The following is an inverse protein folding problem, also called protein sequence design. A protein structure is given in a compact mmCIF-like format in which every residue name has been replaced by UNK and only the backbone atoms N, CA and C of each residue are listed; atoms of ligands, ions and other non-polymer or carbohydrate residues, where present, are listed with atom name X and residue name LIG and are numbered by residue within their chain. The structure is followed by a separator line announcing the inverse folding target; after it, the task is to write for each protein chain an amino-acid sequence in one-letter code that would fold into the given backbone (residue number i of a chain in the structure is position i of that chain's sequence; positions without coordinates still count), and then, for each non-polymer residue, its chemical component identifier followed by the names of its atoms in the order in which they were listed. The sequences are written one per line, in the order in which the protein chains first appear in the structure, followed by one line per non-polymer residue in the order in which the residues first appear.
data_IF_049432855072
#
_entry.id   IF_049432855072
#
_cell.length_a   1.000
_cell.length_b   1.000
_cell.length_c   1.000
_cell.angle_alpha   90.00
_cell.angle_beta   90.00
_cell.angle_gamma   90.00
#
_symmetry.space_group_name_H-M   'P 1'
#
loop_
_entity.id
_entity.type
_entity.pdbx_description
1 polymer ?
#
# COMPACT_ATOMS: atom_id res chain seq x y z
N UNK A 1 -19.86 -32.87 -12.81
CA UNK A 1 -18.96 -30.82 -12.26
C UNK A 1 -19.19 -30.01 -12.04
N UNK A 2 -18.81 -29.80 -11.02
CA UNK A 2 -18.97 -28.89 -10.11
C UNK A 2 -18.53 -27.27 -9.97
N UNK A 3 -18.75 -26.49 -10.25
CA UNK A 3 -17.53 -25.45 -10.76
C UNK A 3 -17.14 -24.95 -8.67
N UNK A 4 -15.28 -25.18 -8.73
CA UNK A 4 -15.03 -24.42 -7.76
C UNK A 4 -14.27 -23.21 -7.96
N UNK A 5 -14.79 -22.75 -8.38
CA UNK A 5 -14.05 -21.10 -8.74
C UNK A 5 -14.58 -19.90 -8.00
N UNK A 6 -15.33 -20.23 -7.19
CA UNK A 6 -15.92 -19.31 -6.43
C UNK A 6 -15.87 -18.48 -5.22
N UNK A 7 -15.57 -19.57 -4.30
CA UNK A 7 -15.24 -19.47 -3.09
C UNK A 7 -14.15 -18.27 -2.21
N UNK A 8 -13.13 -17.96 -3.49
CA UNK A 8 -12.18 -17.62 -2.75
C UNK A 8 -11.86 -15.74 -2.90
N UNK A 9 -12.83 -15.06 -4.01
CA UNK A 9 -12.96 -14.14 -4.65
C UNK A 9 -13.80 -12.99 -2.81
N UNK A 10 -14.82 -14.11 -2.84
CA UNK A 10 -15.95 -13.64 -1.77
C UNK A 10 -15.21 -13.49 -0.44
N UNK A 11 -14.29 -14.64 -0.16
CA UNK A 11 -13.69 -14.37 1.42
C UNK A 11 -12.61 -13.03 1.50
N UNK A 12 -11.75 -12.84 0.37
CA UNK A 12 -11.26 -11.68 0.28
C UNK A 12 -11.61 -10.22 0.41
N UNK A 13 -12.82 -10.04 -0.50
CA UNK A 13 -13.80 -9.08 0.02
C UNK A 13 -14.61 -8.93 1.14
N UNK A 14 -14.88 -10.03 1.91
CA UNK A 14 -15.52 -9.62 2.86
C UNK A 14 -14.48 -9.87 4.07
N UNK A 15 -13.07 -9.55 4.33
CA UNK A 15 -12.31 -9.19 5.39
C UNK A 15 -11.87 -8.34 5.56
N UNK A 16 -11.84 -7.37 4.33
CA UNK A 16 -11.30 -6.20 4.67
C UNK A 16 -12.70 -4.92 4.19
N UNK A 17 -13.57 -5.33 4.02
CA UNK A 17 -14.62 -4.38 4.50
C UNK A 17 -14.81 -4.42 5.92
N UNK A 18 -14.49 -5.15 6.59
CA UNK A 18 -14.05 -5.28 8.24
C UNK A 18 -13.42 -4.16 8.80
N UNK A 19 -12.03 -3.47 7.82
CA UNK A 19 -11.73 -2.12 8.80
C UNK A 19 -12.82 -1.52 8.76
N UNK A 20 -13.89 -1.10 7.64
CA UNK A 20 -14.93 -0.03 7.41
C UNK A 20 -16.20 -0.51 8.70
N UNK A 21 -16.14 -1.64 8.11
CA UNK A 21 -17.41 -1.92 9.92
C UNK A 21 -16.73 -1.88 11.07
N UNK A 22 -15.37 -2.14 11.29
CA UNK A 22 -14.91 -1.90 12.59
C UNK A 22 -14.33 -0.18 12.94
N UNK A 23 -14.84 0.37 12.34
CA UNK A 23 -15.27 1.96 12.61
C UNK A 23 -16.41 2.20 12.67
N UNK A 24 -17.46 1.39 11.62
CA UNK A 24 -18.35 1.62 12.03
C UNK A 24 -19.16 1.10 13.44
N UNK A 25 -18.22 -0.03 14.09
CA UNK A 25 -18.41 -0.88 15.69
C UNK A 25 -18.61 0.32 16.27
N UNK A 26 -19.05 0.29 17.22
CA UNK A 26 -19.22 1.17 19.00
C UNK A 26 -18.25 1.17 19.79
N UNK A 27 -17.42 -0.29 18.91
CA UNK A 27 -16.40 -0.65 20.28
C UNK A 27 -15.50 0.41 20.12
N UNK A 28 -14.65 1.01 21.06
CA UNK A 28 -13.60 1.84 21.09
C UNK A 28 -12.25 1.31 20.51
N UNK A 29 -11.92 -0.10 21.18
CA UNK A 29 -10.53 -0.92 20.68
C UNK A 29 -10.97 -0.96 19.17
N UNK A 30 -11.40 -1.49 18.69
CA UNK A 30 -12.06 -1.54 17.30
C UNK A 30 -11.85 -0.60 16.39
N UNK A 31 -12.14 0.82 17.09
CA UNK A 31 -12.26 1.85 16.16
C UNK A 31 -10.61 2.30 16.26
N UNK A 32 -10.44 2.31 17.02
CA UNK A 32 -8.42 2.56 17.35
C UNK A 32 -6.93 1.78 16.54
N UNK A 33 -8.21 0.04 16.37
CA UNK A 33 -7.00 -0.39 15.29
C UNK A 33 -7.22 0.19 14.19
N UNK A 34 -8.39 0.07 13.82
CA UNK A 34 -8.84 0.43 11.98
C UNK A 34 -8.28 1.76 11.85
N UNK A 35 -8.78 2.90 12.58
CA UNK A 35 -7.74 4.10 12.28
C UNK A 35 -6.23 3.58 12.14
N UNK A 36 -5.55 3.05 12.74
CA UNK A 36 -4.37 2.77 13.07
C UNK A 36 -4.37 2.31 11.16
N UNK A 37 -4.80 1.14 11.02
CA UNK A 37 -4.88 0.50 9.53
C UNK A 37 -4.96 1.37 8.94
N UNK A 38 -6.02 2.21 8.70
CA UNK A 38 -5.67 3.42 7.63
C UNK A 38 -5.02 4.16 7.56
N UNK A 39 -4.51 4.87 8.96
CA UNK A 39 -2.97 5.71 8.89
C UNK A 39 -1.95 4.92 8.28
N UNK A 40 -1.45 3.19 8.34
CA UNK A 40 -0.24 2.75 7.87
C UNK A 40 -0.32 2.38 6.55
N UNK A 41 -1.79 2.28 6.03
CA UNK A 41 -1.95 2.64 4.27
C UNK A 41 -2.09 3.72 3.59
N UNK A 42 -2.17 4.99 4.34
CA UNK A 42 -2.51 6.06 3.83
C UNK A 42 -1.97 7.52 4.09
N UNK A 43 -1.33 7.02 5.47
CA UNK A 43 -0.48 8.69 5.52
C UNK A 43 0.62 8.84 4.88
N UNK A 44 1.36 8.15 4.22
CA UNK A 44 2.59 8.30 3.36
C UNK A 44 1.90 8.92 2.37
N UNK A 45 1.26 8.35 1.35
CA UNK A 45 0.14 8.65 0.40
C UNK A 45 -0.28 10.02 0.38
N UNK A 46 -1.32 10.51 1.55
CA UNK A 46 -1.86 11.75 1.91
C UNK A 46 -0.17 12.78 1.88
N UNK A 47 0.39 12.54 2.78
CA UNK A 47 1.75 13.49 2.91
C UNK A 47 2.22 13.71 1.99
N UNK A 48 2.65 12.84 1.10
CA UNK A 48 3.26 13.05 -0.33
C UNK A 48 2.48 13.80 -1.51
N UNK A 49 0.98 13.68 -1.29
CA UNK A 49 0.15 15.08 -1.75
C UNK A 49 0.30 16.10 -1.37
N UNK A 50 -0.07 16.29 -0.10
CA UNK A 50 -0.04 17.72 0.80
C UNK A 50 1.38 18.28 0.50
N UNK A 51 2.26 17.58 0.36
CA UNK A 51 4.04 18.42 0.13
C UNK A 51 3.71 18.69 -0.88
N UNK A 52 3.32 17.93 -1.96
CA UNK A 52 3.69 18.45 -3.72
C UNK A 52 2.51 19.61 -3.80
N UNK A 53 1.32 19.97 -3.04
CA UNK A 53 0.88 21.06 -3.13
C UNK A 53 1.10 21.89 -2.52
N UNK A 54 2.32 21.84 -1.84
CA UNK A 54 3.39 23.34 -1.23
C UNK A 54 3.34 23.59 -0.21
N UNK A 55 2.88 22.33 0.87
CA UNK A 55 3.09 22.94 2.22
C UNK A 55 4.46 22.26 2.74
N UNK A 56 4.36 23.03 3.94
CA UNK A 56 6.38 22.88 4.43
C UNK A 56 5.88 21.51 4.87
N UNK A 57 7.00 20.90 6.14
CA UNK A 57 6.64 19.24 6.35
C UNK A 57 5.63 19.15 7.79
N UNK A 58 5.60 19.90 8.47
CA UNK A 58 5.11 20.43 9.81
C UNK A 58 3.38 20.55 9.52
N UNK A 59 3.36 21.53 8.67
CA UNK A 59 2.03 21.80 8.07
C UNK A 59 1.37 20.65 7.29
N UNK A 60 2.08 20.03 6.44
CA UNK A 60 1.61 18.74 5.76
C UNK A 60 1.23 17.79 7.10
N UNK A 61 1.98 17.41 7.88
CA UNK A 61 2.23 16.21 8.95
C UNK A 61 0.79 16.82 9.69
N UNK A 62 0.34 18.13 9.76
CA UNK A 62 -0.36 18.74 10.64
C UNK A 62 -2.02 17.82 10.30
N UNK A 63 -2.06 18.83 8.79
CA UNK A 63 -2.83 18.63 7.90
C UNK A 63 -3.44 16.78 7.84
N UNK A 64 -2.32 15.87 7.10
CA UNK A 64 -2.33 14.74 7.41
C UNK A 64 -2.95 13.81 8.07
N UNK A 65 -2.78 14.47 9.56
CA UNK A 65 -3.39 13.68 10.72
C UNK A 65 -4.88 14.44 11.08
N UNK A 66 -5.10 15.51 10.57
CA UNK A 66 -6.58 16.06 10.87
C UNK A 66 -7.35 15.51 9.97
N UNK A 67 -6.72 15.29 8.37
CA UNK A 67 -7.54 14.63 7.51
C UNK A 67 -7.97 13.30 7.59
N UNK A 68 -6.65 12.55 8.10
CA UNK A 68 -6.79 11.12 8.44
C UNK A 68 -8.07 10.73 9.87
N UNK A 69 -8.30 11.64 10.77
CA UNK A 69 -9.03 11.94 11.98
C UNK A 69 -10.66 11.58 10.92
N UNK A 70 -11.04 13.17 10.31
CA UNK A 70 -12.22 13.25 9.90
C UNK A 70 -12.72 12.30 9.24
N UNK A 71 -11.51 11.32 8.71
CA UNK A 71 -11.83 10.04 7.72
C UNK A 71 -12.79 9.42 8.59
N UNK A 72 -11.70 9.13 9.33
CA UNK A 72 -11.93 7.99 10.55
C UNK A 72 -13.60 8.33 11.29
N UNK A 73 -13.97 9.89 11.60
CA UNK A 73 -15.34 10.31 11.83
C UNK A 73 -16.50 9.90 10.97
N UNK A 74 -15.83 10.66 9.86
CA UNK A 74 -16.80 10.64 8.61
C UNK A 74 -17.48 9.12 8.10
N UNK A 75 -16.52 7.82 8.19
CA UNK A 75 -16.61 6.80 7.99
C UNK A 75 -17.71 5.82 9.38
N UNK A 76 -17.26 6.32 10.32
CA UNK A 76 -18.26 6.07 11.90
C UNK A 76 -19.70 6.32 11.25
N UNK A 77 -19.61 7.85 10.77
CA UNK A 77 -21.15 8.46 11.06
C UNK A 77 -21.62 7.85 9.60
N UNK A 78 -21.36 7.50 8.84
CA UNK A 78 -21.59 6.91 7.67
C UNK A 78 -21.92 5.70 7.31
N UNK A 79 -23.15 5.16 6.92
CA UNK A 79 -23.71 3.39 7.00
C UNK A 79 -23.29 3.13 6.00
N UNK A 80 -22.91 4.12 4.98
CA UNK A 80 -22.85 3.90 3.36
C UNK A 80 -21.42 4.29 3.10
N UNK A 81 -20.79 2.23 2.15
CA UNK A 81 -19.85 2.59 1.58
C UNK A 81 -19.24 3.38 0.97
N UNK A 82 -18.01 3.81 0.60
CA UNK A 82 -17.84 4.72 -0.41
C UNK A 82 -17.89 4.64 -1.59
N UNK A 83 -18.36 5.04 -2.57
CA UNK A 83 -18.55 4.82 -4.27
C UNK A 83 -17.30 4.36 -4.52
N UNK A 84 -17.26 2.92 -5.43
CA UNK A 84 -15.94 2.64 -5.93
C UNK A 84 -14.96 2.66 -5.62
N UNK A 85 -13.23 2.74 -5.89
CA UNK A 85 -12.21 2.79 -5.40
C UNK A 85 -12.39 3.63 -4.49
N UNK A 86 -11.72 3.13 -3.30
CA UNK A 86 -11.72 3.44 -1.56
C UNK A 86 -10.23 5.13 -2.25
N UNK A 87 -9.46 4.75 -2.57
CA UNK A 87 -8.37 5.58 -2.74
C UNK A 87 -8.69 6.76 -3.57
N UNK A 88 -9.32 6.70 -4.93
CA UNK A 88 -10.23 7.47 -5.68
C UNK A 88 -11.11 8.55 -4.72
N UNK A 89 -12.24 7.69 -4.13
CA UNK A 89 -13.11 8.63 -3.01
C UNK A 89 -12.26 9.30 -1.77
N UNK A 90 -11.14 8.74 -1.20
CA UNK A 90 -10.14 9.08 0.08
C UNK A 90 -9.17 10.63 -0.79
N UNK A 91 -8.48 10.32 -1.91
CA UNK A 91 -8.23 11.42 -3.02
C UNK A 91 -9.23 12.94 -3.18
N UNK A 92 -10.67 12.35 -3.70
CA UNK A 92 -11.49 13.37 -3.72
C UNK A 92 -11.71 14.17 -2.27
N UNK A 93 -12.19 13.33 -0.92
CA UNK A 93 -11.92 14.06 0.14
C UNK A 93 -11.21 14.68 0.74
N UNK A 94 -9.90 14.16 -0.23
CA UNK A 94 -8.86 15.04 0.31
C UNK A 94 -8.56 16.70 -0.52
N UNK A 95 -9.34 16.47 -1.59
CA UNK A 95 -9.03 17.98 -2.11
C UNK A 95 -9.95 18.97 -1.77
N UNK A 96 -11.36 18.21 -1.43
CA UNK A 96 -12.27 18.74 -0.79
C UNK A 96 -12.13 19.77 0.71
N UNK A 97 -10.95 18.51 1.30
CA UNK A 97 -10.75 18.93 2.74
C UNK A 97 -9.76 19.97 2.86
N UNK A 98 -8.84 20.11 1.71
CA UNK A 98 -7.85 20.82 1.22
C UNK A 98 -8.45 22.73 1.13
N UNK A 99 -9.39 22.66 0.26
CA UNK A 99 -10.20 23.18 -0.11
C UNK A 99 -11.22 24.56 1.15
N UNK A 100 -11.44 23.46 2.21
CA UNK A 100 -12.29 23.66 3.10
C UNK A 100 -11.00 24.35 4.17
N UNK A 101 -11.95 24.92 5.50
CA UNK A 101 -11.14 25.17 6.55
C UNK A 101 -10.28 24.41 7.76
N UNK A 102 -9.20 23.78 7.17
CA UNK A 102 -8.79 22.45 7.71
C UNK A 102 -8.02 23.22 9.17
N UNK A 103 -7.65 24.48 9.50
CA UNK A 103 -6.82 24.63 10.14
C UNK A 103 -7.65 24.86 11.64
N UNK A 104 -8.54 25.00 11.79
CA UNK A 104 -9.71 24.45 12.81
C UNK A 104 -9.51 23.02 13.37
N UNK A 105 -9.26 22.37 12.04
CA UNK A 105 -9.24 21.10 12.23
C UNK A 105 -8.00 19.89 13.01
N UNK A 106 -7.15 21.11 12.81
CA UNK A 106 -5.32 20.75 13.16
C UNK A 106 -5.19 20.64 14.47
N UNK A 107 -5.98 21.06 15.70
CA UNK A 107 -5.85 20.97 17.22
C UNK A 107 -6.50 19.45 17.72
N UNK A 108 -6.52 18.75 17.10
CA UNK A 108 -6.72 17.49 17.72
C UNK A 108 -5.78 16.33 18.30
N UNK A 109 -6.05 15.41 18.79
CA UNK A 109 -4.42 14.09 19.42
C UNK A 109 -4.20 13.57 18.49
N UNK A 110 -3.05 12.83 18.25
CA UNK A 110 -1.97 12.19 17.61
C UNK A 110 -2.84 10.70 16.97
N UNK A 111 -2.56 10.50 16.18
CA UNK A 111 -3.20 9.22 15.18
C UNK A 111 -2.27 8.50 15.84
N UNK A 112 -2.81 7.24 15.93
CA UNK A 112 -2.14 6.01 16.32
C UNK A 112 -0.96 5.86 15.11
N UNK A 113 -0.24 5.07 14.88
CA UNK A 113 0.82 4.76 14.35
C UNK A 113 1.25 5.89 12.95
N UNK A 114 0.88 7.47 13.15
CA UNK A 114 1.45 8.49 12.56
C UNK A 114 3.28 8.13 12.76
N UNK A 115 4.06 8.31 11.47
CA UNK A 115 5.31 8.14 11.29
C UNK A 115 6.05 9.39 11.78
N UNK A 116 7.51 9.53 12.61
CA UNK A 116 7.99 10.44 12.93
C UNK A 116 8.50 11.57 11.59
N UNK A 117 8.33 12.86 11.88
CA UNK A 117 8.40 13.91 10.63
C UNK A 117 10.19 13.61 9.77
N UNK A 118 10.72 13.13 10.46
CA UNK A 118 12.70 12.95 10.18
C UNK A 118 12.03 11.63 9.19
N UNK A 119 11.28 10.64 9.28
CA UNK A 119 11.62 9.19 8.40
C UNK A 119 10.44 10.06 7.23
N UNK A 120 9.46 10.65 7.40
CA UNK A 120 8.49 10.98 6.26
C UNK A 120 9.55 12.21 5.39
N UNK A 121 9.91 13.35 5.26
CA UNK A 121 10.99 13.76 5.33
C UNK A 121 12.02 13.03 4.17
N UNK A 122 13.18 12.34 4.88
CA UNK A 122 13.75 11.26 4.03
C UNK A 122 13.24 10.51 3.00
N UNK A 123 11.81 10.07 3.17
CA UNK A 123 11.11 9.00 2.34
C UNK A 123 10.54 10.25 1.20
N UNK A 124 10.17 11.30 1.81
CA UNK A 124 9.82 12.50 0.43
C UNK A 124 11.04 12.89 -0.38
N UNK A 125 12.01 13.49 0.78
CA UNK A 125 13.24 13.49 -0.79
C UNK A 125 13.68 12.21 -1.35
N UNK A 126 13.88 10.79 -1.03
CA UNK A 126 14.13 9.87 -1.60
C UNK A 126 12.88 9.53 -3.11
N UNK A 127 11.87 9.76 -2.96
CA UNK A 127 11.09 9.60 -3.44
C UNK A 127 10.31 10.78 -4.67
N UNK A 128 10.97 11.92 -4.10
CA UNK A 128 11.25 13.27 -4.86
C UNK A 128 11.19 12.93 -6.85
N UNK A 129 10.09 13.05 -7.19
CA UNK A 129 9.97 13.17 -8.92
C UNK A 129 9.76 14.73 -9.51
N UNK A 130 10.78 15.42 -9.74
CA UNK A 130 10.69 16.92 -10.30
C UNK A 130 9.16 17.35 -11.28
N UNK A 131 8.15 18.15 -11.05
CA UNK A 131 7.23 18.27 -12.05
C UNK A 131 6.39 17.27 -11.71
N UNK A 132 6.47 16.39 -10.82
CA UNK A 132 5.27 15.16 -10.61
C UNK A 132 4.12 16.13 -10.13
N UNK A 133 2.60 15.84 -10.55
CA UNK A 133 1.36 16.46 -10.05
C UNK A 133 1.10 15.73 -8.55
N UNK A 134 0.66 16.82 -7.42
CA UNK A 134 -0.10 16.11 -6.27
C UNK A 134 -0.67 15.00 -6.40
N UNK A 135 -1.40 14.57 -7.60
CA UNK A 135 -2.27 13.15 -7.70
C UNK A 135 -1.42 12.17 -8.12
N UNK A 136 -0.25 12.48 -9.18
CA UNK A 136 0.71 11.31 -9.10
C UNK A 136 1.50 10.87 -8.39
N UNK A 137 1.99 11.57 -7.17
CA UNK A 137 2.76 11.44 -6.27
C UNK A 137 2.11 10.65 -5.37
N UNK A 138 0.33 11.05 -4.72
CA UNK A 138 -0.28 10.23 -4.22
C UNK A 138 -0.04 8.75 -4.80
N UNK A 139 -1.06 8.88 -6.22
CA UNK A 139 -1.35 7.53 -6.66
C UNK A 139 0.59 6.18 -6.58
N UNK A 140 1.70 7.16 -6.94
CA UNK A 140 2.78 6.56 -6.93
C UNK A 140 2.89 6.17 -5.32
N UNK A 141 2.55 6.95 -4.44
CA UNK A 141 3.13 6.59 -2.91
C UNK A 141 2.37 5.39 -2.34
N UNK A 142 1.41 5.29 -2.92
CA UNK A 142 -0.15 4.36 -2.78
C UNK A 142 0.60 3.08 -3.19
N UNK A 143 0.81 3.01 -4.53
CA UNK A 143 1.52 1.85 -4.91
C UNK A 143 2.97 1.08 -3.93
N UNK A 144 3.62 2.26 -3.98
CA UNK A 144 4.92 2.09 -3.13
C UNK A 144 4.60 1.25 -2.19
N UNK A 145 3.56 1.56 -1.14
CA UNK A 145 2.88 1.60 0.07
C UNK A 145 2.77 -0.09 -0.13
N UNK A 146 1.49 -0.48 -1.14
CA UNK A 146 0.97 -1.86 -1.77
C UNK A 146 2.11 -2.67 -1.85
N UNK A 147 3.17 -2.48 -2.70
CA UNK A 147 4.16 -3.15 -2.92
C UNK A 147 5.33 -4.01 -1.40
N UNK A 148 5.83 -2.53 -1.08
CA UNK A 148 6.13 -2.40 0.43
C UNK A 148 5.57 -3.45 1.67
N UNK A 149 4.53 -3.55 1.49
CA UNK A 149 3.83 -4.24 2.14
C UNK A 149 3.60 -5.94 1.61
N UNK A 150 3.60 -6.02 0.74
CA UNK A 150 3.13 -7.32 -0.35
C UNK A 150 4.56 -8.07 -0.01
N UNK A 151 5.49 -7.20 -0.03
CA UNK A 151 7.22 -7.26 -0.16
C UNK A 151 7.44 -7.41 1.81
N UNK A 152 7.22 -7.41 2.61
CA UNK A 152 6.97 -7.15 3.91
C UNK A 152 6.59 -8.87 4.22
N UNK A 153 5.60 -9.08 3.77
CA UNK A 153 4.78 -10.52 3.87
C UNK A 153 5.12 -11.41 3.02
N UNK A 154 5.93 -11.21 1.94
CA UNK A 154 6.62 -12.78 1.61
C UNK A 154 7.89 -12.92 2.40
N UNK A 155 8.61 -11.83 2.48
CA UNK A 155 9.86 -11.97 3.65
C UNK A 155 9.39 -12.54 5.07
N UNK A 156 8.85 -12.66 5.36
CA UNK A 156 8.17 -12.93 6.89
C UNK A 156 7.56 -14.43 6.65
N UNK A 157 6.92 -14.79 5.57
CA UNK A 157 6.10 -16.71 5.17
C UNK A 157 7.63 -16.88 4.62
N UNK A 158 8.65 -16.38 4.10
CA UNK A 158 10.26 -17.30 3.71
C UNK A 158 10.69 -17.34 4.81
N UNK A 159 10.79 -16.46 5.75
CA UNK A 159 11.11 -16.89 7.32
C UNK A 159 10.74 -17.45 7.83
N UNK A 160 9.46 -17.98 8.18
CA UNK A 160 8.63 -18.59 8.80
C UNK A 160 8.82 -20.26 8.18
N UNK A 161 9.53 -20.22 6.68
CA UNK A 161 9.65 -22.00 5.67
C UNK A 161 11.40 -21.56 5.95
N UNK A 162 11.99 -21.35 6.79
CA UNK A 162 13.46 -21.15 6.65
C UNK A 162 14.06 -20.94 5.49
N UNK A 163 13.50 -20.17 4.46
CA UNK A 163 14.39 -20.17 3.04
C UNK A 163 14.43 -17.89 2.87
N UNK A 164 14.74 -17.52 4.48
CA UNK A 164 14.83 -15.54 4.19
C UNK A 164 16.14 -15.77 3.26
N UNK A 165 16.76 -16.22 3.32
CA UNK A 165 18.18 -15.68 2.72
C UNK A 165 18.12 -16.22 1.94
N UNK A 166 17.12 -17.27 0.84
CA UNK A 166 17.62 -17.26 -0.62
C UNK A 166 16.03 -16.00 -1.36
N UNK A 167 14.98 -16.00 -0.47
CA UNK A 167 14.30 -15.04 -0.62
C UNK A 167 14.62 -13.62 -0.71
N UNK A 168 15.76 -13.20 0.09
CA UNK A 168 16.34 -12.08 0.27
C UNK A 168 17.43 -11.88 -1.13
N UNK A 169 17.90 -12.99 -1.66
CA UNK A 169 18.92 -12.57 -2.56
C UNK A 169 18.16 -12.59 -3.97
N UNK A 170 16.83 -13.08 -4.06
CA UNK A 170 16.55 -13.07 -5.80
C UNK A 170 15.43 -12.06 -5.47
N UNK A 171 15.11 -11.02 -4.31
CA UNK A 171 14.02 -10.12 -4.37
C UNK A 171 14.54 -9.15 -5.04
N UNK A 172 15.51 -8.66 -5.77
CA UNK A 172 16.56 -7.60 -6.89
C UNK A 172 15.56 -8.13 -8.26
N UNK A 173 15.35 -9.17 -8.34
CA UNK A 173 14.58 -9.78 -9.56
C UNK A 173 13.14 -10.31 -9.30
N UNK A 174 12.23 -9.75 -8.65
CA UNK A 174 11.06 -9.60 -8.09
C UNK A 174 10.53 -9.38 -9.37
N UNK A 175 10.93 -7.89 -9.90
CA UNK A 175 10.58 -7.00 -10.77
C UNK A 175 11.08 -6.93 -12.16
N UNK A 176 12.38 -8.02 -12.29
CA UNK A 176 13.45 -7.35 -13.37
C UNK A 176 13.40 -9.08 -13.61
N UNK A 177 14.13 -8.75 -14.91
CA UNK A 177 14.72 -9.89 -15.28
C UNK A 177 16.07 -10.25 -15.03
N UNK A 178 16.93 -11.07 -13.96
CA UNK A 178 18.15 -11.04 -13.81
C UNK A 178 19.19 -11.36 -15.63
N UNK A 179 20.13 -10.56 -15.49
CA UNK A 179 21.51 -10.70 -16.77
C UNK A 179 21.80 -11.90 -17.06
N UNK A 180 22.68 -12.49 -18.12
CA UNK A 180 22.79 -13.81 -18.36
C UNK A 180 24.46 -13.29 -17.55
N UNK A 181 24.83 -14.80 -16.34
CA UNK A 181 25.38 -15.09 -15.50
C UNK A 181 25.24 -14.68 -14.23
N UNK A 182 24.13 -13.88 -13.76
CA UNK A 182 23.60 -13.59 -12.33
C UNK A 182 23.17 -14.71 -11.77
N UNK A 183 22.63 -15.80 -12.01
CA UNK A 183 22.13 -17.12 -11.92
C UNK A 183 23.15 -17.98 -11.12
N UNK A 184 24.49 -18.04 -12.18
CA UNK A 184 25.67 -18.41 -11.52
C UNK A 184 26.55 -17.84 -10.64
N UNK A 185 26.69 -16.11 -10.27
CA UNK A 185 27.06 -15.64 -9.05
C UNK A 185 26.32 -15.71 -8.11
N UNK A 186 24.95 -16.17 -8.11
CA UNK A 186 23.83 -16.16 -7.02
C UNK A 186 24.34 -17.72 -6.83
N UNK A 187 24.55 -18.56 -7.04
CA UNK A 187 24.61 -19.56 -6.89
C UNK A 187 25.59 -20.38 -6.27
N UNK A 188 27.12 -20.10 -6.81
CA UNK A 188 28.16 -20.04 -5.68
C UNK A 188 28.10 -18.81 -4.44
N UNK A 189 27.13 -17.56 -4.37
CA UNK A 189 26.89 -16.97 -3.33
C UNK A 189 25.83 -17.97 -2.20
N UNK A 190 25.41 -18.29 -2.61
CA UNK A 190 23.91 -19.02 -1.42
C UNK A 190 24.10 -20.56 -1.24
N UNK A 191 24.99 -21.47 -2.56
CA UNK A 191 25.28 -22.92 -2.70
C UNK A 191 23.93 -23.66 -3.35
N UNK A 192 23.27 -22.85 -4.00
CA UNK A 192 22.05 -23.21 -4.78
C UNK A 192 22.31 -23.60 -6.19
N UNK A 193 21.95 -24.60 -6.71
CA UNK A 193 22.02 -24.45 -8.26
C UNK A 193 21.01 -23.82 -9.05
N UNK A 194 21.84 -23.29 -10.07
CA UNK A 194 21.21 -22.16 -10.84
C UNK A 194 20.20 -22.59 -11.38
N UNK A 195 19.53 -24.13 -11.72
CA UNK A 195 18.28 -24.43 -12.52
C UNK A 195 17.03 -23.71 -10.87
N UNK A 196 17.40 -24.16 -9.38
CA UNK A 196 16.76 -24.47 -8.34
C UNK A 196 16.34 -23.02 -8.22
N UNK A 197 17.21 -21.72 -8.69
CA UNK A 197 16.93 -20.23 -7.79
C UNK A 197 15.91 -19.91 -9.28
N UNK A 198 16.32 -20.32 -10.48
CA UNK A 198 14.96 -20.04 -11.28
C UNK A 198 14.12 -20.41 -11.47
N UNK A 199 13.74 -21.51 -10.47
CA UNK A 199 12.42 -22.10 -9.79
C UNK A 199 11.81 -21.62 -9.09
N UNK A 200 12.93 -21.12 -8.20
CA UNK A 200 12.43 -20.45 -6.72
C UNK A 200 11.77 -18.90 -6.85
N UNK A 201 13.20 -18.26 -7.96
CA UNK A 201 12.34 -16.90 -8.64
C UNK A 201 10.97 -16.99 -8.90
N UNK A 202 10.26 -18.09 -10.05
CA UNK A 202 9.60 -18.17 -10.47
C UNK A 202 8.24 -18.26 -9.33
N UNK A 203 8.14 -18.87 -8.59
CA UNK A 203 7.52 -18.93 -7.26
C UNK A 203 7.32 -17.92 -6.43
N UNK A 204 8.40 -17.40 -5.73
CA UNK A 204 8.62 -15.85 -5.31
C UNK A 204 7.60 -14.88 -5.84
N UNK A 205 7.81 -14.91 -7.65
CA UNK A 205 7.05 -13.74 -8.11
C UNK A 205 5.73 -14.43 -8.08
N UNK A 206 4.91 -14.99 -8.54
CA UNK A 206 4.38 -15.49 -8.30
C UNK A 206 3.38 -15.26 -6.71
N UNK A 207 3.73 -15.63 -5.86
CA UNK A 207 3.51 -15.35 -4.48
C UNK A 207 3.65 -13.89 -4.31
N UNK A 208 4.40 -13.05 -4.27
CA UNK A 208 4.20 -11.95 -4.43
C UNK A 208 3.28 -10.74 -5.63
N UNK A 209 3.22 -11.35 -6.42
CA UNK A 209 2.14 -11.15 -7.43
C UNK A 209 0.52 -10.89 -6.26
N UNK A 210 0.10 -12.42 -6.12
CA UNK A 210 -0.73 -13.13 -5.03
C UNK A 210 -0.67 -11.88 -4.01
N UNK A 211 -0.03 -11.75 -3.08
CA UNK A 211 0.33 -10.99 -2.26
C UNK A 211 -0.36 -9.42 -2.25
N UNK A 212 0.66 -8.83 -3.55
CA UNK A 212 0.06 -7.52 -4.09
C UNK A 212 -1.55 -7.70 -4.32
N UNK A 213 -1.83 -8.48 -4.95
CA UNK A 213 -3.00 -8.95 -4.97
C UNK A 213 -4.04 -8.73 -3.69
N UNK A 214 -3.47 -9.55 -3.21
CA UNK A 214 -4.36 -9.44 -1.27
C UNK A 214 -4.47 -8.20 -0.89
N UNK A 215 -3.78 -7.04 -1.22
CA UNK A 215 -3.39 -6.10 -0.17
C UNK A 215 -4.05 -4.68 -1.30
N UNK A 216 -4.74 -5.19 -2.55
CA UNK A 216 -5.29 -4.36 -3.50
C UNK A 216 -6.50 -4.60 -3.34
N UNK A 217 -6.73 -5.73 -3.03
CA UNK A 217 -8.39 -6.42 -2.86
C UNK A 217 -9.16 -5.75 -1.99
N UNK A 218 -8.55 -4.29 -1.02
CA UNK A 218 -9.76 -3.50 -0.48
C UNK A 218 -9.98 -2.30 -1.27
N UNK A 219 -9.71 -2.05 -2.38
CA UNK A 219 -9.82 -0.87 -3.07
C UNK A 219 -10.42 -0.67 -4.73
N UNK A 220 -10.64 -2.42 -4.85
CA UNK A 220 -11.36 -2.78 -6.51
C UNK A 220 -12.27 -3.92 -6.19
N UNK A 221 -13.10 -3.80 -7.07
CA UNK A 221 -14.82 -3.86 -6.71
C UNK A 221 -15.00 -5.00 -8.20
N UNK A 222 -13.85 -5.46 -8.99
CA UNK A 222 -13.89 -6.42 -10.05
C UNK A 222 -13.04 -7.18 -10.10
N UNK A 223 -12.47 -8.57 -10.70
CA UNK A 223 -11.12 -9.02 -10.94
C UNK A 223 -10.71 -8.18 -12.36
N UNK A 224 -11.30 -7.77 -13.17
CA UNK A 224 -10.94 -7.26 -14.52
C UNK A 224 -10.57 -5.91 -14.29
N UNK A 225 -11.06 -5.21 -13.07
CA UNK A 225 -10.08 -4.00 -12.43
C UNK A 225 -8.46 -4.26 -11.69
N UNK A 226 -8.91 -5.21 -11.18
CA UNK A 226 -7.63 -6.31 -10.08
C UNK A 226 -6.34 -6.41 -10.67
N UNK A 227 -6.63 -6.84 -11.95
CA UNK A 227 -5.75 -7.11 -13.49
C UNK A 227 -4.98 -5.80 -13.94
N UNK A 228 -6.07 -4.87 -14.34
CA UNK A 228 -5.35 -3.79 -14.87
C UNK A 228 -4.93 -2.83 -13.45
N UNK A 229 -5.09 -2.93 -12.09
CA UNK A 229 -4.55 -2.27 -11.51
C UNK A 229 -3.35 -2.47 -10.99
N UNK A 230 -3.28 -3.91 -11.20
CA UNK A 230 -1.83 -4.47 -10.46
C UNK A 230 -0.70 -4.41 -11.65
N UNK A 231 -1.23 -4.38 -12.84
CA UNK A 231 -0.27 -4.18 -13.74
C UNK A 231 0.05 -2.50 -14.31
N UNK A 232 -0.94 -1.48 -13.95
CA UNK A 232 -0.66 -0.24 -13.56
C UNK A 232 0.62 0.26 -12.40
N UNK A 233 0.49 -1.11 -11.18
CA UNK A 233 1.23 -0.74 -10.36
C UNK A 233 3.06 -1.17 -10.59
N UNK A 234 2.49 -2.74 -11.44
CA UNK A 234 4.49 -2.71 -11.62
C UNK A 234 5.04 -1.79 -12.64
N UNK A 235 3.96 -1.62 -13.47
CA UNK A 235 4.57 -0.46 -14.07
C UNK A 235 4.79 0.58 -13.77
N UNK A 236 4.46 1.19 -12.94
CA UNK A 236 5.34 2.44 -12.14
C UNK A 236 6.19 2.42 -11.11
N UNK A 237 6.69 1.11 -10.72
CA UNK A 237 8.04 0.58 -10.39
C UNK A 237 9.13 0.14 -11.56
N UNK A 238 8.61 0.28 -12.95
CA UNK A 238 9.93 -0.18 -14.36
C UNK A 238 10.18 1.39 -14.76
N UNK A 239 9.88 2.17 -14.15
CA UNK A 239 10.11 3.59 -14.91
C UNK A 239 9.53 4.28 -16.13
N UNK A 240 8.67 3.56 -17.12
CA UNK A 240 8.07 3.24 -18.03
C UNK A 240 7.16 4.39 -18.39
N UNK A 241 7.47 5.86 -18.47
CA UNK A 241 6.54 6.41 -18.57
C UNK A 241 6.81 7.49 -20.13
#
# INVERSE_FOLDING_TARGET
MSPVADRSFTDFTQTRWSMLRQLQSARAPDVRDALTELAVRYWYPVYAYVRRCGHRSEIAQDITQAFLRQIADDLRSSHAQPPGKFREWLLAKLNAFLAGEWRDLAEGGQVPGAPPLPQLEARNRSEHVPGESPELAYRRSFALEVLTRGLKRLRAEAGDAGHLGMCEALEPFLTREPLPGQYDELSRKIGVRPLALVMALKRLRQRFRELVREELADTISSAEEMEAEQRALFAALDGKH
#
